data_IF_248043694379
#
_entry.id   IF_248043694379
#
_cell.length_a   1.000
_cell.length_b   1.000
_cell.length_c   1.000
_cell.angle_alpha   90.00
_cell.angle_beta   90.00
_cell.angle_gamma   90.00
#
_symmetry.space_group_name_H-M   'P 1'
#
loop_
_entity.id
_entity.type
_entity.pdbx_description
1 polymer ?
#
# COMPACT_ATOMS: atom_id res chain seq x y z
N UNK A 1 -11.03 -13.10 -9.37
CA UNK A 1 -9.47 -12.27 -9.57
C UNK A 1 -8.88 -12.33 -11.15
N UNK A 2 -8.95 -10.72 -11.40
CA UNK A 2 -7.99 -10.34 -12.48
C UNK A 2 -6.45 -11.28 -12.73
N UNK A 3 -6.33 -11.08 -11.52
CA UNK A 3 -4.63 -11.71 -11.37
C UNK A 3 -4.27 -13.12 -10.67
N UNK A 4 -3.57 -13.27 -10.80
CA UNK A 4 -3.18 -15.07 -10.57
C UNK A 4 -2.35 -14.67 -9.32
N UNK A 5 -1.62 -15.62 -8.52
CA UNK A 5 -1.17 -15.43 -7.81
C UNK A 5 0.38 -14.91 -7.77
N UNK A 6 0.73 -15.24 -9.12
CA UNK A 6 2.31 -15.03 -9.74
C UNK A 6 2.17 -13.83 -10.13
N UNK A 7 1.23 -13.53 -10.67
CA UNK A 7 0.66 -12.15 -11.47
C UNK A 7 0.66 -10.82 -10.23
N UNK A 8 0.51 -11.22 -9.09
CA UNK A 8 -0.07 -10.72 -7.59
C UNK A 8 1.49 -10.31 -7.02
N UNK A 9 2.28 -11.59 -7.38
CA UNK A 9 3.58 -11.23 -6.42
C UNK A 9 4.49 -10.41 -7.29
N UNK A 10 4.26 -10.19 -9.02
CA UNK A 10 4.89 -9.42 -9.54
C UNK A 10 4.79 -8.05 -9.84
N UNK A 11 3.34 -7.57 -9.23
CA UNK A 11 2.86 -6.33 -8.86
C UNK A 11 3.54 -5.77 -8.21
N UNK A 12 3.37 -6.22 -6.83
CA UNK A 12 4.29 -6.34 -5.48
C UNK A 12 5.85 -6.25 -5.68
N UNK A 13 6.47 -7.04 -6.30
CA UNK A 13 7.87 -6.85 -6.54
C UNK A 13 8.04 -5.09 -7.93
N UNK A 14 7.51 -4.98 -8.65
CA UNK A 14 7.84 -4.04 -9.86
C UNK A 14 7.40 -2.89 -8.80
N UNK A 15 6.32 -2.46 -7.92
CA UNK A 15 5.94 -1.64 -7.32
C UNK A 15 7.00 -1.16 -5.84
N UNK A 16 7.02 -2.43 -5.34
CA UNK A 16 8.56 -2.13 -4.32
C UNK A 16 9.71 -1.65 -4.95
N UNK A 17 10.40 -2.26 -6.14
CA UNK A 17 11.38 -2.12 -6.80
C UNK A 17 11.56 -0.49 -7.08
N UNK A 18 10.17 0.34 -7.81
CA UNK A 18 9.86 1.06 -7.63
C UNK A 18 9.94 2.68 -6.69
N UNK A 19 9.58 1.90 -5.65
CA UNK A 19 9.42 2.68 -4.41
C UNK A 19 10.87 2.98 -3.68
N UNK A 20 11.49 1.84 -3.57
CA UNK A 20 12.96 1.95 -2.80
C UNK A 20 13.98 2.66 -3.78
N UNK A 21 13.50 2.91 -4.98
CA UNK A 21 14.63 4.12 -5.48
C UNK A 21 13.93 5.49 -5.13
N UNK A 22 13.08 5.63 -4.36
CA UNK A 22 12.03 6.55 -3.78
C UNK A 22 13.13 6.96 -2.34
N UNK A 23 13.85 7.96 -2.09
CA UNK A 23 14.62 8.65 -1.38
C UNK A 23 13.85 9.43 -0.14
N UNK A 24 12.69 9.77 -0.29
CA UNK A 24 11.83 10.63 0.58
C UNK A 24 10.82 9.48 1.62
N UNK A 25 11.84 9.03 2.21
CA UNK A 25 10.45 7.86 3.63
C UNK A 25 9.04 8.45 3.75
N UNK A 26 8.83 9.68 3.51
CA UNK A 26 7.30 10.16 3.74
C UNK A 26 6.64 9.70 3.03
N UNK A 27 6.69 9.97 1.51
CA UNK A 27 6.11 9.79 -0.04
C UNK A 27 5.89 8.09 0.02
N UNK A 28 7.09 7.69 0.59
CA UNK A 28 6.70 5.85 0.72
C UNK A 28 5.42 5.83 1.45
N UNK A 29 5.45 5.92 2.66
CA UNK A 29 4.69 6.01 3.64
C UNK A 29 3.21 5.91 3.28
N UNK A 30 3.25 7.31 2.28
CA UNK A 30 1.86 8.16 1.57
C UNK A 30 1.36 6.88 0.74
N UNK A 31 2.36 6.47 -0.09
CA UNK A 31 1.73 5.50 -1.32
C UNK A 31 1.91 4.36 -0.64
N UNK A 32 2.03 3.80 0.42
CA UNK A 32 1.49 2.33 1.18
C UNK A 32 0.26 2.85 1.73
N UNK A 33 -0.24 3.91 2.09
CA UNK A 33 -1.28 4.19 2.65
C UNK A 33 -2.31 4.04 1.56
N UNK A 34 -2.10 4.72 0.46
CA UNK A 34 -3.16 4.69 -0.62
C UNK A 34 -3.76 3.27 -1.05
N UNK A 35 -2.53 2.40 -1.40
CA UNK A 35 -2.54 0.92 -1.37
C UNK A 35 -3.61 0.32 -0.55
N UNK A 36 -3.48 0.68 0.50
CA UNK A 36 -3.91 0.41 1.94
C UNK A 36 -5.71 0.31 1.38
N UNK A 37 -5.91 1.79 0.74
CA UNK A 37 -7.17 1.67 0.75
C UNK A 37 -7.76 1.04 -0.15
N UNK A 38 -7.09 0.16 -1.43
CA UNK A 38 -7.73 -0.52 -2.21
C UNK A 38 -7.42 -2.22 -2.12
N UNK A 39 -6.29 -2.38 -1.44
CA UNK A 39 -5.89 -3.93 -0.55
C UNK A 39 -5.19 -3.87 0.54
N UNK A 40 -5.60 -3.97 1.37
CA UNK A 40 -4.54 -4.62 2.62
C UNK A 40 -3.49 -5.27 2.54
N UNK A 41 -3.63 -6.88 1.76
CA UNK A 41 -2.46 -7.57 1.58
C UNK A 41 -1.71 -7.10 1.30
N UNK A 42 -2.06 -5.59 -0.10
CA UNK A 42 -0.71 -5.22 -1.21
C UNK A 42 -0.35 -4.28 -0.18
N UNK A 43 -0.78 -3.94 0.49
CA UNK A 43 0.25 -2.73 1.28
C UNK A 43 1.04 -3.14 2.72
N UNK A 44 0.52 -4.32 3.51
CA UNK A 44 1.30 -4.93 3.81
C UNK A 44 2.41 -5.57 3.76
N UNK A 45 2.39 -6.32 2.36
CA UNK A 45 3.56 -6.74 1.84
C UNK A 45 4.40 -6.30 1.05
N UNK A 46 3.97 -4.93 0.54
CA UNK A 46 4.82 -3.71 -0.02
C UNK A 46 5.14 -3.05 1.66
N UNK A 47 4.61 -3.00 2.24
CA UNK A 47 5.65 -2.09 3.46
C UNK A 47 6.53 -3.38 4.32
N UNK A 48 6.16 -4.73 3.86
CA UNK A 48 7.45 -5.79 4.38
C UNK A 48 8.55 -5.89 3.62
N UNK A 49 8.15 -5.59 2.55
CA UNK A 49 9.20 -5.66 1.44
C UNK A 49 10.29 -4.21 1.73
N UNK A 50 9.38 -3.40 1.89
CA UNK A 50 10.17 -1.80 1.90
C UNK A 50 11.15 -1.74 3.26
N UNK A 51 10.93 -2.63 4.48
CA UNK A 51 11.14 -2.75 6.12
C UNK A 51 10.77 -1.42 6.19
N UNK A 52 9.15 -1.13 6.18
CA UNK A 52 8.36 0.32 6.91
C UNK A 52 7.25 -0.61 7.57
N UNK A 53 6.77 0.31 8.80
CA UNK A 53 5.67 0.28 9.20
C UNK A 53 4.84 0.19 8.47
N UNK A 54 3.56 -0.36 8.70
CA UNK A 54 2.38 -0.28 8.01
C UNK A 54 1.25 0.70 8.73
N UNK A 55 1.42 1.96 7.63
CA UNK A 55 0.37 3.19 8.39
C UNK A 55 -1.08 2.41 8.60
N UNK A 56 -1.87 2.34 9.77
CA UNK A 56 -3.11 2.02 9.74
C UNK A 56 -4.13 2.85 9.17
N UNK A 57 -4.54 2.00 8.47
CA UNK A 57 -5.93 2.86 7.12
C UNK A 57 -5.90 4.20 8.01
N UNK A 58 -5.26 5.27 7.54
CA UNK A 58 -6.18 6.72 7.71
C UNK A 58 -7.52 6.88 7.48
N UNK A 59 -8.12 7.16 8.40
CA UNK A 59 -9.96 6.92 8.45
C UNK A 59 -9.81 7.81 6.84
N UNK A 60 -10.61 7.06 6.03
CA UNK A 60 -10.30 7.64 4.07
C UNK A 60 -12.28 8.58 4.95
N UNK A 61 -11.89 9.52 4.16
CA UNK A 61 -13.62 10.47 4.00
C UNK A 61 -14.46 9.91 3.91
N UNK A 62 -14.85 8.81 3.11
CA UNK A 62 -16.06 7.85 2.85
C UNK A 62 -16.56 7.60 4.30
N UNK A 63 -15.74 7.30 5.58
CA UNK A 63 -16.64 6.77 7.14
C UNK A 63 -16.75 8.16 7.50
N UNK A 64 -16.56 9.37 7.30
CA UNK A 64 -16.94 10.81 7.91
C UNK A 64 -18.93 10.96 7.65
N UNK A 65 -18.79 9.83 6.19
CA UNK A 65 -20.77 10.73 6.03
C UNK A 65 -21.49 9.80 6.59
N UNK A 66 -21.15 9.11 7.72
CA UNK A 66 -22.51 8.11 8.23
C UNK A 66 -22.45 8.29 9.48
N UNK A 67 -22.51 9.65 9.86
CA UNK A 67 -23.00 10.34 11.32
C UNK A 67 -23.76 11.66 11.18
N UNK A 68 -24.51 11.86 10.29
CA UNK A 68 -25.67 12.98 10.19
C UNK A 68 -26.55 12.59 9.73
#
# INVERSE_FOLDING_TARGET
QVLDDRGRANVINNIAEHLQQCTDRDIIRRSIAIFANVDDELARRLAEKLNLDVPTKTPTASNIRSKY
#
